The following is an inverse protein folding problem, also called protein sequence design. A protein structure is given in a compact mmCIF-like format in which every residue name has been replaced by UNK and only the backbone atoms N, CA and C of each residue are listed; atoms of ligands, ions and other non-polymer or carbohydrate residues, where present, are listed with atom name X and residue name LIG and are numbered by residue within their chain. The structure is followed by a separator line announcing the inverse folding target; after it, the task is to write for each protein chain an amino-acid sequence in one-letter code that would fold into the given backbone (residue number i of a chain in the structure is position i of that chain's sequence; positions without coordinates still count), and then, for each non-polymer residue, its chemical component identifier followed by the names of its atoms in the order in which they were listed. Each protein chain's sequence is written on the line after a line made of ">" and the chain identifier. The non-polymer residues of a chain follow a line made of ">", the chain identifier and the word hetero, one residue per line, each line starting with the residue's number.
data_IF_682723933032
#
_entry.id   IF_682723933032
#
_cell.length_a   1.000
_cell.length_b   1.000
_cell.length_c   1.000
_cell.angle_alpha   90.00
_cell.angle_beta   90.00
_cell.angle_gamma   90.00
#
_symmetry.space_group_name_H-M   'P 1'
#
loop_
_entity.id
_entity.type
_entity.pdbx_description
1 polymer ?
#
# COMPACT_ATOMS: atom_id res chain seq x y z
N UNK A 1 4.15 31.76 -30.45
CA UNK A 1 3.50 30.00 -29.80
C UNK A 1 4.18 29.19 -29.03
N UNK A 2 3.66 29.83 -27.28
CA UNK A 2 3.18 28.24 -26.47
C UNK A 2 2.81 28.62 -25.33
N UNK A 3 1.51 28.65 -25.48
CA UNK A 3 0.44 28.79 -24.63
C UNK A 3 1.30 27.77 -23.14
N UNK A 4 1.56 28.61 -21.68
CA UNK A 4 2.00 28.22 -20.90
C UNK A 4 0.25 27.09 -20.31
N UNK A 5 0.73 25.74 -20.52
CA UNK A 5 -0.11 24.76 -20.00
C UNK A 5 -0.38 25.08 -18.70
N UNK A 6 -1.70 25.28 -17.80
CA UNK A 6 -1.00 25.44 -16.12
C UNK A 6 -1.08 24.49 -15.40
N UNK A 7 0.20 24.49 -14.34
CA UNK A 7 0.93 23.58 -13.87
C UNK A 7 -0.60 22.55 -13.36
N UNK A 8 -0.54 21.29 -13.59
CA UNK A 8 -1.48 20.41 -13.31
C UNK A 8 -1.25 20.50 -12.08
N UNK A 9 -1.65 20.87 -11.08
CA UNK A 9 -1.85 20.77 -9.79
C UNK A 9 -2.11 19.30 -9.26
N UNK A 10 -1.42 18.70 -8.74
CA UNK A 10 -0.73 17.23 -8.48
C UNK A 10 -2.36 16.98 -7.64
N UNK A 11 -3.17 16.01 -7.63
CA UNK A 11 -4.13 15.69 -6.89
C UNK A 11 -4.32 15.86 -5.47
N UNK A 12 -4.65 16.11 -4.61
CA UNK A 12 -4.72 16.70 -3.26
C UNK A 12 -4.96 14.78 -2.43
N UNK A 13 -5.00 14.09 -3.18
CA UNK A 13 -4.77 12.21 -2.65
C UNK A 13 -4.50 11.81 -4.21
N UNK A 14 -3.95 10.59 -3.55
CA UNK A 14 -3.65 9.28 -4.88
C UNK A 14 -4.37 8.41 -4.24
N UNK A 15 -4.80 7.44 -5.21
CA UNK A 15 -5.49 6.03 -4.66
C UNK A 15 -4.35 4.76 -5.48
N UNK A 16 -4.31 4.07 -4.75
CA UNK A 16 -3.49 2.47 -5.38
C UNK A 16 -4.59 1.42 -5.22
N UNK A 17 -5.56 0.98 -5.84
CA UNK A 17 -6.12 -0.40 -6.08
C UNK A 17 -5.44 -1.64 -6.76
N UNK A 18 -5.47 -2.31 -5.71
CA UNK A 18 -5.10 -3.16 -5.72
C UNK A 18 -6.27 -4.78 -5.88
N UNK A 19 -6.94 -5.66 -6.41
CA UNK A 19 -7.73 -6.33 -6.72
C UNK A 19 -7.00 -8.13 -6.50
N UNK A 20 -7.01 -8.48 -5.45
CA UNK A 20 -6.33 -9.89 -5.36
C UNK A 20 -7.77 -11.21 -5.08
N UNK A 21 -7.35 -11.79 -5.64
CA UNK A 21 -8.27 -13.42 -6.55
C UNK A 21 -8.00 -14.35 -5.25
N UNK A 22 -6.98 -14.23 -4.66
CA UNK A 22 -6.39 -15.80 -4.00
C UNK A 22 -5.95 -15.71 -2.52
N UNK A 23 -6.93 -15.19 -1.46
CA UNK A 23 -6.46 -14.96 -0.14
C UNK A 23 -6.46 -16.52 0.76
N UNK A 24 -7.59 -17.11 -0.07
CA UNK A 24 -7.89 -18.25 0.66
C UNK A 24 -6.33 -19.38 0.61
N UNK A 25 -5.56 -19.08 -0.86
CA UNK A 25 -4.95 -19.84 -1.11
C UNK A 25 -3.08 -19.09 -0.67
N UNK A 26 -3.49 -18.19 -0.24
CA UNK A 26 -2.04 -17.52 0.50
C UNK A 26 -1.79 -18.70 1.73
N UNK A 27 -0.22 -18.81 1.72
CA UNK A 27 -0.08 -20.33 2.26
C UNK A 27 1.52 -19.62 3.35
N UNK A 28 1.92 -18.56 2.83
CA UNK A 28 2.95 -17.97 3.80
C UNK A 28 3.41 -16.87 2.57
N UNK A 29 3.81 -17.04 1.90
CA UNK A 29 4.30 -16.05 0.63
C UNK A 29 3.79 -14.63 0.19
N UNK A 30 4.58 -13.74 0.80
CA UNK A 30 4.05 -12.39 0.24
C UNK A 30 3.53 -11.99 -1.23
N UNK A 31 2.45 -11.78 -1.59
CA UNK A 31 2.22 -11.14 -2.60
C UNK A 31 2.69 -9.51 -2.64
N UNK A 32 2.55 -8.97 -4.10
CA UNK A 32 3.03 -7.91 -4.24
C UNK A 32 1.81 -6.98 -5.15
N UNK A 33 1.52 -6.27 -5.62
CA UNK A 33 0.77 -5.21 -6.31
C UNK A 33 1.53 -4.94 -7.44
N UNK A 34 1.43 -4.40 -8.34
CA UNK A 34 2.58 -3.68 -9.14
C UNK A 34 2.92 -2.43 -8.88
N UNK A 35 3.77 -1.76 -9.36
CA UNK A 35 4.64 -0.44 -8.59
C UNK A 35 3.05 0.41 -9.36
N UNK A 36 3.09 1.39 -8.57
CA UNK A 36 2.46 2.70 -8.70
C UNK A 36 3.28 3.98 -8.67
N UNK A 37 3.42 4.93 -9.21
CA UNK A 37 4.01 5.95 -9.00
C UNK A 37 2.94 7.16 -8.53
N UNK A 38 3.15 7.75 -7.82
CA UNK A 38 2.46 8.31 -6.61
C UNK A 38 3.17 10.00 -5.97
N UNK A 39 3.23 11.22 -6.38
CA UNK A 39 3.53 12.17 -6.16
C UNK A 39 5.44 11.82 -6.70
N UNK A 40 5.09 11.33 -7.67
CA UNK A 40 6.82 10.78 -8.65
C UNK A 40 7.80 9.22 -7.56
N UNK A 41 6.60 9.37 -6.44
CA UNK A 41 7.39 8.19 -5.99
C UNK A 41 6.79 6.91 -6.44
N UNK A 42 7.50 5.27 -6.12
CA UNK A 42 6.65 4.29 -6.50
C UNK A 42 6.43 3.69 -5.07
N UNK A 43 5.47 3.28 -5.33
CA UNK A 43 4.22 2.60 -4.33
C UNK A 43 3.65 1.30 -4.46
N UNK A 44 4.22 0.24 -3.52
CA UNK A 44 3.05 -1.20 -4.03
C UNK A 44 2.40 -0.97 -2.68
N UNK A 45 1.74 -2.18 -2.53
CA UNK A 45 1.00 -2.60 -1.51
C UNK A 45 0.98 -4.27 -1.81
N UNK A 46 1.55 -5.05 -0.43
CA UNK A 46 1.40 -6.07 -0.23
C UNK A 46 0.23 -6.70 0.69
N UNK A 47 0.19 -7.98 0.38
CA UNK A 47 -0.86 -9.21 1.15
C UNK A 47 0.39 -10.81 1.51
N UNK A 48 0.49 -10.48 3.04
CA UNK A 48 0.54 -11.85 3.24
C UNK A 48 -0.15 -12.70 4.67
N UNK A 49 -0.26 -14.17 4.83
CA UNK A 49 -0.57 -14.87 5.82
C UNK A 49 -0.13 -15.28 6.91
N UNK A 50 0.32 -15.11 7.80
CA UNK A 50 1.27 -15.71 8.88
C UNK A 50 -0.21 -16.80 10.20
N UNK A 51 0.74 -17.45 10.98
CA UNK A 51 -0.29 -18.27 11.45
C UNK A 51 0.49 -17.70 12.73
N UNK A 52 -0.48 -17.49 14.15
CA UNK A 52 -0.45 -16.87 15.24
C UNK A 52 -1.18 -17.78 15.73
N UNK A 53 -0.88 -18.75 16.96
CA UNK A 53 -1.83 -19.67 18.11
C UNK A 53 -2.60 -20.81 17.02
N UNK A 54 -2.01 -21.22 15.71
CA UNK A 54 -3.06 -21.71 15.22
C UNK A 54 -3.87 -21.38 14.03
N UNK A 55 -4.46 -19.67 14.41
CA UNK A 55 -5.39 -18.74 13.56
C UNK A 55 -4.47 -18.23 12.67
N UNK A 56 -5.08 -18.46 11.18
CA UNK A 56 -4.29 -17.74 9.97
C UNK A 56 -5.33 -16.41 10.24
N UNK A 57 -3.79 -15.07 10.28
CA UNK A 57 -4.12 -13.84 10.03
C UNK A 57 -3.85 -13.17 8.81
N UNK A 58 -4.19 -12.03 8.45
CA UNK A 58 -4.09 -11.65 7.14
C UNK A 58 -2.96 -10.29 7.47
N UNK A 59 -2.01 -10.04 7.06
CA UNK A 59 -1.34 -8.81 6.73
C UNK A 59 -1.47 -7.95 5.60
N UNK A 60 -1.25 -6.85 5.18
CA UNK A 60 -1.59 -6.10 4.61
C UNK A 60 -0.57 -4.89 5.07
N UNK A 61 -0.02 -4.42 4.03
CA UNK A 61 1.53 -3.95 3.78
C UNK A 61 1.29 -2.49 3.28
N UNK A 62 1.80 -1.12 2.72
CA UNK A 62 1.61 0.06 2.13
C UNK A 62 3.60 -0.35 2.04
N UNK A 63 4.03 -0.02 0.84
CA UNK A 63 5.53 -0.05 0.54
C UNK A 63 5.55 1.35 -0.18
N UNK A 64 6.84 2.31 -0.06
CA UNK A 64 7.55 3.44 -0.69
C UNK A 64 8.86 2.69 -0.58
N UNK A 65 9.57 2.95 -2.48
CA UNK A 65 10.47 2.81 -2.60
C UNK A 65 11.56 1.73 -1.89
N UNK A 66 10.56 0.29 -2.05
CA UNK A 66 11.02 -0.70 -1.38
C UNK A 66 12.62 -1.38 -1.98
N UNK A 67 12.43 -1.01 -3.67
CA UNK A 67 13.76 -1.18 -4.47
C UNK A 67 15.13 -0.15 -4.55
N UNK A 68 14.72 1.19 -3.71
CA UNK A 68 15.32 2.14 -4.14
C UNK A 68 17.31 1.89 -3.82
N UNK A 69 17.87 2.17 -4.90
CA UNK A 69 19.46 2.24 -4.07
C UNK A 69 19.74 3.20 -3.61
N UNK A 70 18.89 4.37 -3.44
CA UNK A 70 18.93 5.89 -3.22
C UNK A 70 19.29 5.77 -2.02
N UNK A 71 20.82 5.92 -1.43
CA UNK A 71 21.20 6.07 0.50
C UNK A 71 20.76 6.76 1.01
N UNK A 72 19.85 8.00 0.64
CA UNK A 72 19.03 8.82 1.66
C UNK A 72 17.97 9.32 1.20
N UNK A 73 17.27 8.81 1.47
CA UNK A 73 15.45 9.28 1.17
C UNK A 73 14.47 8.80 2.58
N UNK A 74 13.41 10.22 2.81
CA UNK A 74 12.57 9.99 3.49
C UNK A 74 11.01 10.30 2.95
N UNK A 75 10.02 9.64 3.20
CA UNK A 75 9.06 10.61 3.08
C UNK A 75 7.44 10.80 4.03
N UNK A 76 6.85 11.27 4.77
CA UNK A 76 6.05 11.22 5.28
C UNK A 76 4.77 11.58 4.71
N UNK A 77 3.78 9.93 5.03
CA UNK A 77 2.70 9.74 4.15
C UNK A 77 1.61 9.62 5.17
N UNK A 78 0.51 10.27 4.93
CA UNK A 78 -0.75 9.62 5.38
C UNK A 78 -1.61 8.94 4.51
N UNK A 79 -1.98 7.94 5.03
CA UNK A 79 -2.86 6.94 4.10
C UNK A 79 -4.06 6.25 4.80
N UNK A 80 -5.39 5.35 4.11
CA UNK A 80 -5.98 4.62 4.38
C UNK A 80 -5.80 3.19 3.86
N UNK A 81 -5.54 2.20 4.80
CA UNK A 81 -5.63 1.16 4.18
C UNK A 81 -7.41 0.43 3.96
N UNK A 82 -7.77 0.15 2.69
CA UNK A 82 -8.71 0.07 2.89
C UNK A 82 -9.00 -1.84 2.12
N UNK A 83 -9.63 -2.19 2.62
CA UNK A 83 -9.91 -4.03 2.76
C UNK A 83 -11.51 -4.31 2.23
N UNK A 84 -11.94 -3.73 0.80
CA UNK A 84 -13.01 -3.51 0.64
C UNK A 84 -13.35 -5.63 0.50
N UNK A 85 -15.23 -5.16 0.74
CA UNK A 85 -15.46 -6.42 1.22
C UNK A 85 -16.67 -6.49 -0.07
N UNK A 86 -16.82 -7.75 -0.71
CA UNK A 86 -17.84 -7.52 -1.60
C UNK A 86 -18.85 -8.56 -1.30
N UNK A 87 -19.28 -8.77 -0.47
CA UNK A 87 -20.29 -9.69 0.02
C UNK A 87 -21.21 -8.60 0.45
N UNK A 88 -22.55 -8.73 0.06
CA UNK A 88 -23.68 -8.02 0.52
C UNK A 88 -23.70 -7.40 1.67
N UNK A 89 -23.66 -8.17 2.77
CA UNK A 89 -23.26 -7.54 4.34
C UNK A 89 -21.92 -7.58 5.07
N UNK A 90 -21.32 -8.21 4.33
CA UNK A 90 -19.66 -7.79 4.54
C UNK A 90 -19.15 -6.58 5.29
N UNK A 91 -18.88 -5.96 6.13
CA UNK A 91 -18.17 -4.39 6.24
C UNK A 91 -16.39 -4.58 5.60
N UNK A 92 -16.49 -3.71 4.89
CA UNK A 92 -15.16 -2.94 4.57
C UNK A 92 -14.50 -2.44 6.19
N UNK A 93 -13.25 -2.75 5.94
CA UNK A 93 -12.39 -2.62 7.00
C UNK A 93 -11.09 -1.45 5.80
N UNK A 94 -11.45 -0.16 7.42
CA UNK A 94 -10.61 1.18 7.15
C UNK A 94 -9.53 1.12 7.73
N UNK A 95 -8.47 1.36 7.90
CA UNK A 95 -7.18 1.68 8.91
C UNK A 95 -6.46 2.82 8.92
N UNK A 96 -6.61 4.22 9.66
CA UNK A 96 -5.88 5.37 8.86
C UNK A 96 -4.39 5.08 9.48
N UNK A 97 -3.63 4.96 8.64
CA UNK A 97 -1.73 4.85 9.05
C UNK A 97 -1.27 6.35 8.63
N UNK A 98 -0.47 6.54 9.25
CA UNK A 98 0.72 7.83 9.44
C UNK A 98 1.96 7.58 10.00
N UNK A 99 2.96 7.12 9.03
CA UNK A 99 4.22 7.26 9.08
C UNK A 99 5.71 7.60 8.47
N UNK A 100 6.38 7.94 8.18
CA UNK A 100 7.56 7.99 7.86
C UNK A 100 8.29 6.79 7.30
N UNK A 101 8.45 7.11 5.76
CA UNK A 101 9.21 5.31 4.91
C UNK A 101 10.57 6.29 5.15
N UNK A 102 11.63 5.20 5.16
CA UNK A 102 13.20 5.74 4.57
C UNK A 102 13.94 4.32 4.43
N UNK A 103 14.82 4.70 4.81
CA UNK A 103 15.78 3.04 4.29
C UNK A 103 15.24 1.58 5.06
N UNK A 104 15.13 2.25 6.40
CA UNK A 104 14.96 1.34 7.11
C UNK A 104 13.84 0.82 7.47
N UNK A 105 12.69 1.44 6.78
CA UNK A 105 11.26 1.34 7.09
C UNK A 105 10.64 1.72 5.31
N UNK A 106 10.91 0.36 4.66
CA UNK A 106 10.26 0.38 3.65
C UNK A 106 9.11 0.33 3.44
N UNK A 107 8.29 -0.31 4.62
CA UNK A 107 6.83 -0.67 4.42
C UNK A 107 6.25 -0.41 5.78
N UNK A 108 4.62 -0.59 5.92
CA UNK A 108 4.30 -0.56 7.28
C UNK A 108 2.77 -1.00 6.82
N UNK A 109 2.15 -1.50 7.77
CA UNK A 109 1.04 -2.25 7.66
C UNK A 109 -0.14 -2.51 8.86
N UNK A 110 -0.63 -3.23 8.70
CA UNK A 110 -2.09 -3.86 9.47
C UNK A 110 -1.89 -5.58 9.25
N UNK A 111 -2.09 -5.86 10.90
CA UNK A 111 -2.06 -7.07 11.16
C UNK A 111 -3.53 -7.41 11.54
N UNK A 112 -4.25 -8.37 10.90
CA UNK A 112 -5.45 -8.77 11.83
C UNK A 112 -6.14 -10.46 11.72
#
# INVERSE_FOLDING_TARGET
>A
HKVDQPDKMAPAFAELKWHFGKIASLTSTCDKSPVRYLHGLPWEVSVETYHLNDVKHLSIYAHCCGESTVPIWSVDAEFELLLHAHAPDAKSRCTKISSTFNQGIGGIGVEK
#
